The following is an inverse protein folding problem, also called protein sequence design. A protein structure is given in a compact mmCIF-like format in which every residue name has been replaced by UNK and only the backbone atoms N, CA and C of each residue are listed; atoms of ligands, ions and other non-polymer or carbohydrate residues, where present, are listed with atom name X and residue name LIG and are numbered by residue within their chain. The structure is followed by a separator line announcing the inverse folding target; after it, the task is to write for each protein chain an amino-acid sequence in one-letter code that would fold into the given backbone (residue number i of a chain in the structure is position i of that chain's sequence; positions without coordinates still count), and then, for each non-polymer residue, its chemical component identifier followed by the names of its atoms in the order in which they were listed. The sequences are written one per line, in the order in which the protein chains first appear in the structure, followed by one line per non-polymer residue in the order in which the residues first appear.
data_IF_898492891669
#
_entry.id   IF_898492891669
#
_cell.length_a   1.000
_cell.length_b   1.000
_cell.length_c   1.000
_cell.angle_alpha   90.00
_cell.angle_beta   90.00
_cell.angle_gamma   90.00
#
_symmetry.space_group_name_H-M   'P 1'
#
loop_
_entity.id
_entity.type
_entity.pdbx_description
1 polymer ?
#
# COMPACT_ATOMS: atom_id res chain seq x y z
N UNK A 1 31.44 26.02 75.38
CA UNK A 1 30.83 25.42 74.55
C UNK A 1 31.85 24.83 73.23
N UNK A 2 32.36 23.38 73.58
CA UNK A 2 33.31 22.83 73.01
C UNK A 2 32.63 22.20 71.66
N UNK A 3 32.62 22.64 70.57
CA UNK A 3 32.58 22.43 69.18
C UNK A 3 32.78 21.18 68.88
N UNK A 4 31.77 20.05 68.53
CA UNK A 4 32.30 18.57 68.49
C UNK A 4 32.78 18.50 66.96
N UNK A 5 33.82 17.70 66.88
CA UNK A 5 34.75 17.56 65.65
C UNK A 5 33.44 16.44 64.38
N UNK A 6 32.19 15.86 65.09
CA UNK A 6 31.21 15.47 64.08
C UNK A 6 30.89 16.17 63.27
N UNK A 7 30.47 17.09 63.94
CA UNK A 7 29.39 18.48 63.42
C UNK A 7 29.88 19.33 62.14
N UNK A 8 31.58 19.30 62.23
CA UNK A 8 32.17 19.91 61.45
C UNK A 8 32.52 18.77 59.87
N UNK A 9 32.35 17.44 60.41
CA UNK A 9 32.60 16.61 59.29
C UNK A 9 31.48 16.64 58.64
N UNK A 10 29.82 16.61 59.45
CA UNK A 10 29.01 16.54 58.86
C UNK A 10 28.23 17.69 57.68
N UNK A 11 28.73 18.85 58.63
CA UNK A 11 28.69 20.36 57.62
C UNK A 11 29.84 19.84 56.45
N UNK A 12 30.62 19.39 56.28
CA UNK A 12 31.52 19.22 54.49
C UNK A 12 31.06 18.04 53.83
N UNK A 13 30.71 17.11 54.22
CA UNK A 13 29.72 15.82 53.71
C UNK A 13 28.54 16.64 53.22
N UNK A 14 27.73 17.84 54.02
CA UNK A 14 26.68 18.03 52.97
C UNK A 14 26.89 19.25 52.11
N UNK A 15 27.70 19.73 52.56
CA UNK A 15 28.45 20.93 51.26
C UNK A 15 29.13 20.02 50.15
N UNK A 16 29.51 18.75 50.28
CA UNK A 16 29.77 18.23 49.28
C UNK A 16 28.44 17.48 48.62
N UNK A 17 27.82 17.04 48.91
CA UNK A 17 26.49 16.70 48.65
C UNK A 17 25.35 18.01 47.64
N UNK A 18 25.70 18.63 48.20
CA UNK A 18 25.40 19.85 47.24
C UNK A 18 25.83 19.80 46.12
N UNK A 19 26.82 20.14 46.12
CA UNK A 19 27.81 20.32 44.65
C UNK A 19 27.12 19.53 44.46
N UNK A 20 27.40 18.48 44.27
CA UNK A 20 27.35 16.52 43.60
C UNK A 20 25.78 17.04 43.14
N UNK A 21 25.09 17.48 44.02
CA UNK A 21 23.80 17.46 43.70
C UNK A 21 22.99 18.73 42.23
N UNK A 22 23.98 19.68 42.75
CA UNK A 22 23.88 21.11 41.56
C UNK A 22 24.50 20.91 40.48
N UNK A 23 25.54 19.81 40.50
CA UNK A 23 26.24 19.10 38.96
C UNK A 23 25.07 18.20 38.45
N UNK A 24 24.78 17.44 38.70
CA UNK A 24 23.78 16.62 38.44
C UNK A 24 22.48 16.75 37.81
N UNK A 25 21.83 18.26 38.52
CA UNK A 25 21.03 18.85 38.31
C UNK A 25 21.40 18.98 36.89
N UNK A 26 22.22 19.81 36.39
CA UNK A 26 22.61 20.79 35.32
C UNK A 26 22.27 19.41 34.32
N UNK A 27 23.24 18.43 34.75
CA UNK A 27 23.08 17.12 33.55
C UNK A 27 22.00 16.56 33.33
N UNK A 28 21.17 16.37 34.26
CA UNK A 28 19.81 15.97 33.96
C UNK A 28 18.92 16.85 33.29
N UNK A 29 19.13 18.57 33.22
CA UNK A 29 18.85 19.44 32.34
C UNK A 29 19.14 19.28 31.15
N UNK A 30 20.24 18.79 30.46
CA UNK A 30 20.74 18.85 29.10
C UNK A 30 20.41 17.73 28.95
N UNK A 31 20.32 16.39 29.39
CA UNK A 31 20.28 15.21 28.80
C UNK A 31 18.23 15.46 28.74
N UNK A 32 17.47 15.96 29.29
CA UNK A 32 16.08 16.42 28.81
C UNK A 32 16.35 17.03 27.63
N UNK A 33 16.83 18.29 27.72
CA UNK A 33 17.00 18.92 26.41
C UNK A 33 17.77 18.09 25.08
N UNK A 34 18.29 17.37 25.40
CA UNK A 34 18.97 16.30 24.05
C UNK A 34 18.12 15.59 23.86
N UNK A 35 17.30 14.61 24.81
CA UNK A 35 15.71 13.83 24.53
C UNK A 35 14.78 15.09 24.09
N UNK A 36 14.37 15.97 24.16
CA UNK A 36 13.36 16.39 23.65
C UNK A 36 13.94 16.91 22.25
N UNK A 37 14.58 17.01 22.31
CA UNK A 37 15.51 17.28 20.80
C UNK A 37 14.98 15.85 19.54
N UNK A 38 15.68 15.08 20.32
CA UNK A 38 15.59 13.43 19.85
C UNK A 38 14.42 13.28 19.75
N UNK A 39 13.52 13.40 20.30
CA UNK A 39 11.85 12.82 20.37
C UNK A 39 11.31 14.17 19.00
N UNK A 40 11.47 15.27 19.12
CA UNK A 40 11.23 16.20 18.25
C UNK A 40 11.84 15.63 16.80
N UNK A 41 12.94 15.69 16.53
CA UNK A 41 13.60 14.84 15.55
C UNK A 41 12.68 13.47 14.99
N UNK A 42 12.73 12.71 16.05
CA UNK A 42 11.95 11.50 15.61
C UNK A 42 10.44 11.53 15.26
N UNK A 43 9.42 12.33 15.79
CA UNK A 43 8.15 12.68 15.45
C UNK A 43 7.79 13.62 14.00
N UNK A 44 8.91 14.57 13.53
CA UNK A 44 9.47 14.88 12.14
C UNK A 44 9.99 13.68 11.26
N UNK A 45 10.55 12.79 11.38
CA UNK A 45 10.80 11.40 10.63
C UNK A 45 10.00 10.75 10.49
N UNK A 46 8.88 9.91 11.42
CA UNK A 46 7.39 9.66 11.66
C UNK A 46 6.61 10.28 10.73
N UNK A 47 6.38 11.61 10.16
CA UNK A 47 5.44 12.16 9.73
C UNK A 47 6.13 12.49 8.62
N UNK A 48 7.20 12.48 7.65
CA UNK A 48 7.82 12.46 7.19
C UNK A 48 7.64 11.00 6.33
N UNK A 49 8.27 9.52 6.77
CA UNK A 49 7.72 8.62 6.64
C UNK A 49 6.36 8.55 6.08
N UNK A 50 5.81 9.02 6.63
CA UNK A 50 4.01 8.62 6.60
C UNK A 50 3.49 9.33 5.42
N UNK A 51 3.87 10.50 5.26
CA UNK A 51 3.76 11.25 4.06
C UNK A 51 4.29 10.45 2.97
N UNK A 52 5.44 10.19 2.77
CA UNK A 52 5.83 9.44 1.88
C UNK A 52 5.37 8.42 1.69
N UNK A 53 4.52 7.47 2.66
CA UNK A 53 4.11 5.97 2.24
C UNK A 53 2.49 6.58 1.59
N UNK A 54 1.92 7.53 1.59
CA UNK A 54 0.77 7.76 1.21
C UNK A 54 0.94 8.24 -0.61
N UNK A 55 2.01 9.46 -0.74
CA UNK A 55 2.49 9.34 -1.85
C UNK A 55 3.06 8.49 -2.72
N UNK A 56 3.29 7.08 -1.86
CA UNK A 56 3.29 5.79 -2.74
C UNK A 56 2.19 5.14 -2.75
N UNK A 57 1.28 4.85 -1.72
CA UNK A 57 0.37 4.63 -2.32
C UNK A 57 -0.68 5.46 -3.46
N UNK A 58 -0.76 6.62 -3.71
CA UNK A 58 -1.30 7.40 -4.48
C UNK A 58 -0.51 7.36 -5.94
N UNK A 59 0.70 6.80 -5.77
CA UNK A 59 1.59 7.12 -6.97
C UNK A 59 1.36 5.42 -7.86
N UNK A 60 0.85 4.37 -6.82
CA UNK A 60 0.28 3.23 -7.21
C UNK A 60 -0.69 3.18 -7.69
N UNK A 61 -1.97 3.62 -6.94
CA UNK A 61 -3.51 3.56 -7.58
C UNK A 61 -3.67 4.57 -8.77
N UNK A 62 -2.29 5.63 -9.38
CA UNK A 62 -2.49 5.76 -10.74
C UNK A 62 -1.65 4.86 -11.25
N UNK A 63 -0.51 4.32 -11.40
CA UNK A 63 -0.02 3.27 -12.13
C UNK A 63 -0.98 2.35 -12.57
N UNK A 64 -2.24 1.99 -11.16
CA UNK A 64 -2.95 0.54 -11.24
C UNK A 64 -4.24 1.31 -12.18
N UNK A 65 -4.24 2.71 -12.23
CA UNK A 65 -5.40 3.64 -13.19
C UNK A 65 -4.78 3.44 -14.15
N UNK A 66 -4.00 3.84 -14.55
CA UNK A 66 -3.20 3.69 -15.71
C UNK A 66 -2.88 2.83 -16.85
N UNK A 67 -2.70 1.45 -16.02
CA UNK A 67 -2.29 0.03 -16.47
C UNK A 67 -3.57 -0.04 -16.93
N UNK A 68 -4.65 -0.46 -16.30
CA UNK A 68 -6.23 -0.91 -16.62
C UNK A 68 -6.80 0.06 -17.95
N UNK A 69 -6.33 1.76 -17.79
CA UNK A 69 -6.41 2.44 -18.98
C UNK A 69 -6.15 1.79 -20.17
N UNK A 70 -4.61 1.54 -20.34
CA UNK A 70 -3.72 1.28 -21.51
C UNK A 70 -4.38 0.32 -21.73
N UNK A 71 -4.80 -1.16 -20.93
CA UNK A 71 -5.18 -2.53 -21.90
C UNK A 71 -6.74 -2.16 -22.05
N UNK A 72 -6.85 -1.73 -21.10
CA UNK A 72 -8.79 -0.89 -21.93
C UNK A 72 -8.58 -0.38 -22.90
N UNK A 73 -7.68 0.49 -23.55
CA UNK A 73 -7.38 1.06 -24.25
C UNK A 73 -7.20 -0.44 -25.83
N UNK A 74 -6.10 -0.87 -25.66
CA UNK A 74 -5.39 -2.34 -26.32
C UNK A 74 -6.64 -3.10 -26.45
N UNK A 75 -7.71 -3.39 -26.06
CA UNK A 75 -8.82 -4.29 -25.92
C UNK A 75 -9.56 -3.44 -27.05
N UNK A 76 -10.21 -2.70 -26.63
CA UNK A 76 -10.95 -1.87 -27.71
C UNK A 76 -10.10 -1.70 -29.23
N UNK A 77 -9.01 -1.38 -29.47
CA UNK A 77 -8.22 -1.10 -30.33
C UNK A 77 -8.69 -2.61 -31.34
N UNK A 78 -8.31 -3.60 -30.72
CA UNK A 78 -8.36 -4.88 -31.01
C UNK A 78 -9.45 -5.24 -31.21
N UNK A 79 -10.54 -5.29 -30.69
CA UNK A 79 -12.00 -5.25 -30.91
C UNK A 79 -12.43 -4.43 -32.26
N UNK A 80 -12.33 -3.26 -32.30
CA UNK A 80 -12.33 -2.57 -33.57
C UNK A 80 -11.74 -3.31 -34.90
N UNK A 81 -10.59 -3.68 -34.71
CA UNK A 81 -9.58 -4.28 -35.52
C UNK A 81 -10.44 -5.55 -36.41
N UNK A 82 -10.88 -6.34 -35.35
CA UNK A 82 -11.33 -7.49 -35.26
C UNK A 82 -12.54 -7.39 -36.28
N UNK A 83 -13.35 -6.76 -35.68
CA UNK A 83 -14.85 -6.28 -36.58
C UNK A 83 -14.49 -5.94 -37.88
N UNK A 84 -13.77 -4.93 -38.27
CA UNK A 84 -13.43 -5.05 -39.47
C UNK A 84 -12.90 -5.73 -40.75
N UNK A 85 -12.59 -7.10 -40.36
CA UNK A 85 -12.39 -8.42 -40.92
C UNK A 85 -12.94 -9.39 -40.81
N UNK A 86 -13.73 -10.01 -41.66
CA UNK A 86 -14.10 -11.11 -42.55
C UNK A 86 -14.00 -12.40 -42.00
N UNK A 87 -14.31 -13.38 -41.47
CA UNK A 87 -13.87 -14.89 -41.17
C UNK A 87 -13.37 -15.68 -42.26
N UNK A 88 -13.85 -14.73 -43.54
CA UNK A 88 -12.74 -15.15 -44.73
C UNK A 88 -11.32 -15.03 -45.06
N UNK A 89 -11.42 -13.81 -44.58
CA UNK A 89 -10.05 -13.36 -44.76
C UNK A 89 -8.62 -13.66 -44.37
N UNK A 90 -7.55 -13.88 -45.40
CA UNK A 90 -6.23 -14.62 -44.65
C UNK A 90 -5.54 -14.15 -43.31
N UNK A 91 -6.03 -12.85 -43.16
CA UNK A 91 -5.32 -12.16 -42.43
C UNK A 91 -6.80 -12.17 -40.56
N UNK A 92 -7.61 -13.39 -40.59
CA UNK A 92 -8.44 -13.47 -39.26
C UNK A 92 -7.99 -13.63 -38.23
N UNK A 93 -7.15 -15.02 -38.58
CA UNK A 93 -6.58 -15.62 -37.57
C UNK A 93 -5.70 -14.55 -36.79
N UNK A 94 -5.00 -13.87 -37.15
CA UNK A 94 -3.74 -12.81 -36.75
C UNK A 94 -4.52 -11.70 -35.55
N UNK A 95 -6.21 -11.45 -36.24
CA UNK A 95 -6.59 -9.97 -35.60
C UNK A 95 -7.38 -10.92 -34.35
N UNK A 96 -7.49 -12.48 -34.77
CA UNK A 96 -8.10 -12.86 -33.44
C UNK A 96 -7.10 -13.14 -32.60
N UNK A 97 -6.51 -13.66 -32.68
CA UNK A 97 -4.61 -13.78 -31.83
C UNK A 97 -4.43 -12.65 -31.18
N UNK A 98 -4.46 -11.50 -31.63
CA UNK A 98 -4.58 -9.77 -31.27
C UNK A 98 -5.38 -9.74 -30.58
N UNK A 99 -6.87 -9.75 -30.63
CA UNK A 99 -8.02 -9.90 -29.77
C UNK A 99 -7.87 -10.45 -28.14
N UNK A 100 -7.47 -12.18 -28.34
CA UNK A 100 -7.07 -12.92 -27.05
C UNK A 100 -5.93 -12.10 -26.62
N UNK A 101 -4.60 -11.64 -26.72
CA UNK A 101 -3.94 -11.49 -26.28
C UNK A 101 -4.18 -10.04 -25.43
N UNK A 102 -4.76 -9.09 -26.25
CA UNK A 102 -5.79 -8.41 -25.95
C UNK A 102 -6.41 -8.36 -24.24
N UNK A 103 -7.41 -9.13 -24.45
CA UNK A 103 -7.94 -9.83 -23.73
C UNK A 103 -7.23 -10.31 -22.15
N UNK A 104 -6.77 -11.11 -22.42
CA UNK A 104 -5.20 -11.92 -21.64
C UNK A 104 -4.43 -10.03 -20.89
N UNK A 105 -4.21 -9.38 -21.51
CA UNK A 105 -3.06 -7.69 -21.16
C UNK A 105 -4.21 -7.50 -20.37
N UNK A 106 -5.64 -7.15 -20.50
CA UNK A 106 -6.63 -6.37 -19.69
C UNK A 106 -6.78 -7.31 -18.76
N UNK A 107 -7.18 -8.66 -18.85
CA UNK A 107 -7.48 -9.08 -17.31
C UNK A 107 -5.92 -9.31 -16.22
N UNK A 108 -4.49 -9.82 -16.76
CA UNK A 108 -3.71 -8.86 -15.94
C UNK A 108 -3.41 -8.02 -15.40
N UNK A 109 -3.88 -6.92 -16.08
CA UNK A 109 -3.93 -5.82 -15.28
C UNK A 109 -4.58 -5.60 -14.28
N UNK A 110 -6.33 -5.97 -14.07
CA UNK A 110 -7.08 -6.46 -13.48
C UNK A 110 -6.62 -6.80 -11.86
N UNK A 111 -6.08 -8.47 -12.33
CA UNK A 111 -5.36 -9.62 -11.49
C UNK A 111 -4.41 -8.39 -10.75
N UNK A 112 -3.08 -7.94 -11.34
CA UNK A 112 -2.12 -7.04 -10.55
C UNK A 112 -2.86 -5.96 -9.75
N UNK A 113 -3.74 -5.40 -9.92
CA UNK A 113 -4.80 -4.31 -9.01
C UNK A 113 -5.31 -5.34 -8.26
N UNK A 114 -6.27 -6.46 -8.47
CA UNK A 114 -6.41 -7.23 -6.76
C UNK A 114 -5.50 -7.92 -6.13
N UNK A 115 -4.48 -8.08 -6.65
CA UNK A 115 -3.27 -8.33 -5.86
C UNK A 115 -2.75 -7.37 -5.00
N UNK A 116 -2.86 -6.27 -5.64
CA UNK A 116 -2.66 -5.10 -4.64
C UNK A 116 -2.79 -4.70 -3.44
N UNK A 117 -4.58 -4.89 -4.18
CA UNK A 117 -5.65 -4.59 -2.49
C UNK A 117 -5.64 -5.98 -1.60
N UNK A 118 -4.84 -7.16 -1.97
CA UNK A 118 -4.94 -8.27 -1.05
C UNK A 118 -4.02 -7.97 -0.22
N UNK A 119 -2.88 -7.71 -0.81
CA UNK A 119 -1.45 -7.24 -0.14
C UNK A 119 -1.87 -6.08 1.02
N UNK A 120 -2.67 -5.46 0.96
CA UNK A 120 -3.10 -3.84 1.48
C UNK A 120 -1.69 -2.87 0.95
N UNK A 121 -2.02 -3.11 -0.43
CA UNK A 121 -1.03 -1.92 -0.83
C UNK A 121 -1.49 -0.68 -0.93
N UNK A 122 -2.87 -0.57 -1.00
CA UNK A 122 -3.96 0.90 -1.49
C UNK A 122 -5.03 0.21 -0.06
N UNK A 123 -5.62 1.90 -0.51
CA UNK A 123 -6.99 1.97 0.00
C UNK A 123 -7.94 1.26 0.26
N UNK A 124 -8.41 0.45 0.99
CA UNK A 124 -9.48 -0.62 0.94
C UNK A 124 -10.59 -0.26 0.11
N UNK A 125 -11.09 0.48 0.82
CA UNK A 125 -12.15 1.49 0.94
C UNK A 125 -12.41 1.98 -0.44
N UNK A 126 -11.61 3.05 -1.09
CA UNK A 126 -11.32 3.40 -1.89
C UNK A 126 -11.19 2.79 -3.30
N UNK A 127 -10.51 1.71 -2.93
CA UNK A 127 -10.18 0.81 -4.13
C UNK A 127 -11.44 -0.17 -4.53
N UNK A 128 -12.32 -0.67 -3.36
CA UNK A 128 -13.63 -0.93 -3.46
C UNK A 128 -14.84 -0.36 -4.10
N UNK A 129 -14.92 1.01 -3.58
CA UNK A 129 -15.99 1.63 -4.33
C UNK A 129 -15.52 2.07 -5.66
N UNK A 130 -14.48 2.11 -6.37
CA UNK A 130 -13.85 2.22 -7.48
C UNK A 130 -14.41 1.04 -8.23
N UNK A 131 -13.46 -0.15 -7.83
CA UNK A 131 -13.79 -1.21 -8.51
C UNK A 131 -14.57 -2.89 -8.92
N UNK A 132 -15.34 -2.29 -7.63
CA UNK A 132 -16.88 -3.15 -7.11
C UNK A 132 -17.24 -3.65 -8.16
N UNK A 133 -17.89 -3.04 -9.03
CA UNK A 133 -18.86 -3.25 -10.45
C UNK A 133 -17.47 -3.65 -11.22
N UNK A 134 -16.53 -2.98 -11.94
CA UNK A 134 -15.67 -4.19 -13.06
C UNK A 134 -15.64 -5.17 -12.70
N UNK A 135 -14.71 -5.55 -11.31
CA UNK A 135 -14.26 -6.49 -11.11
C UNK A 135 -15.59 -7.86 -11.18
N UNK A 136 -17.11 -7.40 -10.33
CA UNK A 136 -18.26 -8.06 -10.98
C UNK A 136 -18.58 -8.55 -11.95
N UNK A 137 -18.28 -7.62 -12.76
CA UNK A 137 -18.98 -7.22 -14.58
C UNK A 137 -17.57 -8.35 -14.93
N UNK A 138 -16.45 -8.39 -14.95
CA UNK A 138 -15.44 -9.39 -15.13
C UNK A 138 -15.75 -10.87 -15.00
N UNK A 139 -15.83 -11.12 -13.80
CA UNK A 139 -16.29 -12.38 -13.08
C UNK A 139 -17.68 -12.50 -13.53
N UNK A 140 -18.47 -12.39 -13.42
CA UNK A 140 -19.79 -12.41 -13.82
C UNK A 140 -20.20 -13.02 -15.54
N UNK A 141 -19.40 -12.04 -16.19
CA UNK A 141 -19.73 -12.31 -17.92
C UNK A 141 -19.26 -13.33 -18.36
N UNK A 142 -20.39 -13.89 -18.83
CA UNK A 142 -20.19 -15.21 -19.89
C UNK A 142 -18.98 -15.77 -20.52
N UNK A 143 -18.68 -14.43 -21.23
CA UNK A 143 -17.81 -14.77 -22.15
C UNK A 143 -16.01 -14.52 -21.82
N UNK A 144 -15.88 -14.51 -20.50
CA UNK A 144 -14.86 -14.39 -19.52
C UNK A 144 -14.80 -16.03 -18.68
N UNK A 145 -15.70 -16.45 -18.55
CA UNK A 145 -15.70 -17.73 -17.73
C UNK A 145 -15.12 -18.88 -17.85
N UNK A 146 -14.54 -18.27 -19.21
CA UNK A 146 -13.47 -19.49 -19.78
C UNK A 146 -12.16 -19.30 -19.13
N UNK A 147 -11.71 -18.22 -18.67
CA UNK A 147 -10.58 -17.83 -17.77
C UNK A 147 -10.28 -18.19 -16.32
N UNK A 148 -11.90 -18.23 -16.09
CA UNK A 148 -12.04 -17.95 -14.56
C UNK A 148 -12.27 -19.43 -13.92
N UNK A 149 -12.62 -20.75 -14.88
CA UNK A 149 -12.99 -22.21 -14.99
C UNK A 149 -12.05 -23.12 -15.15
N UNK A 150 -11.75 -23.79 -14.57
CA UNK A 150 -11.88 -24.36 -12.79
C UNK A 150 -11.43 -22.98 -12.36
N UNK A 151 -11.95 -22.54 -11.22
CA UNK A 151 -11.47 -21.38 -10.35
C UNK A 151 -10.02 -21.73 -9.17
N UNK A 152 -9.57 -23.04 -8.84
CA UNK A 152 -8.75 -23.71 -8.73
C UNK A 152 -7.49 -23.45 -9.42
N UNK A 153 -7.18 -23.65 -10.49
CA UNK A 153 -6.36 -23.34 -11.64
C UNK A 153 -6.23 -22.76 -12.66
N UNK A 154 -7.34 -21.14 -12.15
CA UNK A 154 -7.09 -20.13 -13.09
C UNK A 154 -5.82 -19.28 -12.41
N UNK A 155 -5.90 -18.61 -13.83
CA UNK A 155 -4.49 -17.57 -14.24
C UNK A 155 -4.63 -16.63 -13.45
N UNK A 156 -5.85 -15.76 -13.02
CA UNK A 156 -6.86 -14.84 -12.76
C UNK A 156 -6.69 -14.68 -10.79
N UNK A 157 -6.03 -15.44 -9.92
CA UNK A 157 -6.67 -16.18 -8.52
C UNK A 157 -6.79 -14.42 -7.76
N UNK A 158 -6.21 -13.37 -7.79
CA UNK A 158 -6.84 -12.75 -7.28
C UNK A 158 -7.86 -11.99 -7.63
N UNK A 159 -8.12 -11.61 -8.58
CA UNK A 159 -9.89 -11.32 -9.31
C UNK A 159 -10.85 -12.14 -8.35
N UNK A 160 -10.33 -13.51 -8.78
CA UNK A 160 -11.52 -14.43 -7.85
C UNK A 160 -11.84 -14.27 -6.39
N UNK A 161 -10.35 -13.95 -6.19
CA UNK A 161 -10.12 -13.86 -4.06
C UNK A 161 -11.40 -12.41 -3.95
N UNK A 162 -11.15 -11.40 -4.70
CA UNK A 162 -11.46 -10.03 -4.14
C UNK A 162 -13.20 -10.38 -4.54
N UNK A 163 -13.64 -10.71 -5.67
CA UNK A 163 -14.74 -10.80 -5.58
C UNK A 163 -15.71 -12.05 -4.69
N UNK A 164 -14.79 -12.85 -4.56
CA UNK A 164 -15.65 -13.84 -3.54
C UNK A 164 -16.23 -13.14 -2.25
N UNK A 165 -14.58 -11.98 -1.93
CA UNK A 165 -14.37 -11.32 -0.82
C UNK A 165 -15.75 -10.25 -0.41
N UNK A 166 -15.92 -10.09 -1.27
CA UNK A 166 -17.00 -8.54 -1.43
C UNK A 166 -18.12 -9.03 -1.86
N UNK A 167 -18.67 -10.05 -2.73
CA UNK A 167 -19.75 -10.72 -2.69
C UNK A 167 -20.17 -11.35 -1.59
N UNK A 168 -19.55 -12.68 -0.73
CA UNK A 168 -19.26 -12.85 0.23
C UNK A 168 -19.32 -12.20 1.48
N UNK A 169 -18.93 -10.92 1.28
CA UNK A 169 -19.32 -10.09 2.77
C UNK A 169 -20.44 -9.16 2.70
N UNK A 170 -21.46 -9.24 1.53
CA UNK A 170 -23.01 -9.04 1.18
C UNK A 170 -23.95 -9.94 1.55
N UNK A 171 -23.69 -11.00 2.22
CA UNK A 171 -24.72 -11.85 2.55
C UNK A 171 -24.77 -11.67 4.15
#
# INVERSE_FOLDING_TARGET
MSENPADYIAISISIAALIVSGYSAIQYRKANSIAKKALGKTDSAINIQQSALKLQEAALENQITNSIGMASKEIREAVLALSNVTTESSNYDIFQKNFRSAQEAWLNAHDQACMSYREGKLNKETFKKTYLVPIRNIYEDKDFQHFFSPADTSNYPSIIHVYREWVTSQR
#
